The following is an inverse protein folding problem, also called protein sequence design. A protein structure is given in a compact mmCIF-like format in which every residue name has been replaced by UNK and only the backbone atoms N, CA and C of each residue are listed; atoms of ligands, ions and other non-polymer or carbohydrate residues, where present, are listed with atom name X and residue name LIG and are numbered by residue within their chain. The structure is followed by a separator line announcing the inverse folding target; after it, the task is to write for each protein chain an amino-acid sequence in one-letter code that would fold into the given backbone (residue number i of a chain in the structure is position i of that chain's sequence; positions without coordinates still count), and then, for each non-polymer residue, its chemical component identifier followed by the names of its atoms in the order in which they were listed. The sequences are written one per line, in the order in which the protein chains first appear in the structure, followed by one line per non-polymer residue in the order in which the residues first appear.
data_IF_991348513517
#
_entry.id   IF_991348513517
#
_cell.length_a   1.000
_cell.length_b   1.000
_cell.length_c   1.000
_cell.angle_alpha   90.00
_cell.angle_beta   90.00
_cell.angle_gamma   90.00
#
_symmetry.space_group_name_H-M   'P 1'
#
loop_
_entity.id
_entity.type
_entity.pdbx_description
1 polymer ?
#
# COMPACT_ATOMS: atom_id res chain seq x y z
N UNK A 1 -4.98 15.07 -24.67
CA UNK A 1 -4.13 15.77 -24.24
C UNK A 1 -2.97 15.34 -24.33
N UNK A 2 -1.97 16.51 -24.93
CA UNK A 2 -0.41 15.70 -24.38
C UNK A 2 -0.13 16.23 -22.86
N UNK A 3 0.24 14.50 -22.98
CA UNK A 3 0.84 14.63 -21.38
C UNK A 3 1.74 15.43 -21.56
N UNK A 4 2.06 16.37 -19.79
CA UNK A 4 3.47 17.43 -19.74
C UNK A 4 4.54 16.69 -19.64
N UNK A 5 5.55 17.14 -20.53
CA UNK A 5 6.69 16.07 -20.49
C UNK A 5 7.19 16.24 -18.19
N UNK A 6 7.32 14.67 -18.68
CA UNK A 6 7.80 14.42 -16.76
C UNK A 6 8.47 15.21 -15.85
N UNK A 7 8.19 15.35 -14.98
CA UNK A 7 9.17 16.09 -14.09
C UNK A 7 8.98 15.34 -12.75
N UNK A 8 9.80 14.64 -12.39
CA UNK A 8 9.84 13.68 -11.39
C UNK A 8 10.16 14.29 -9.72
N UNK A 9 9.61 14.27 -8.80
CA UNK A 9 10.52 13.98 -7.76
C UNK A 9 10.70 12.83 -6.92
N UNK A 10 11.73 12.10 -6.79
CA UNK A 10 12.33 10.89 -6.30
C UNK A 10 12.55 11.34 -4.02
N UNK A 11 11.70 10.81 -3.59
CA UNK A 11 11.71 10.48 -2.20
C UNK A 11 12.22 9.31 -1.62
N UNK A 12 13.63 9.56 -1.05
CA UNK A 12 13.92 8.08 -0.23
C UNK A 12 14.30 8.39 1.46
N UNK A 13 13.26 7.48 1.67
CA UNK A 13 13.26 6.72 2.70
C UNK A 13 14.48 6.24 3.59
N UNK A 14 14.89 6.80 5.00
CA UNK A 14 15.79 5.84 5.52
C UNK A 14 15.54 4.88 6.52
N UNK A 15 14.27 5.08 6.16
CA UNK A 15 12.99 4.52 7.31
C UNK A 15 13.54 3.61 8.84
N UNK A 16 14.28 4.68 9.68
CA UNK A 16 15.37 4.87 10.54
C UNK A 16 16.71 3.28 10.30
N UNK A 17 16.52 2.80 10.97
CA UNK A 17 17.69 1.78 10.64
C UNK A 17 16.72 0.34 9.62
N UNK A 18 15.65 -0.07 9.40
CA UNK A 18 15.32 -0.66 8.22
C UNK A 18 15.80 -1.02 6.95
N UNK A 19 15.92 0.61 6.48
CA UNK A 19 16.47 0.56 5.06
C UNK A 19 17.98 1.23 5.24
N UNK A 20 18.06 2.47 6.41
CA UNK A 20 19.17 2.97 6.21
C UNK A 20 20.27 1.59 6.84
N UNK A 21 20.08 1.30 7.38
CA UNK A 21 21.10 0.13 8.22
C UNK A 21 21.63 -0.96 6.99
N UNK A 22 21.03 -1.05 5.68
CA UNK A 22 21.78 -2.22 5.10
C UNK A 22 21.45 -1.20 3.90
N UNK A 23 20.87 -0.18 3.23
CA UNK A 23 21.40 0.39 1.97
C UNK A 23 21.73 1.89 2.47
N UNK A 24 23.02 1.84 1.30
CA UNK A 24 23.69 3.28 1.69
C UNK A 24 22.44 4.54 0.97
N UNK A 25 21.00 4.97 1.54
CA UNK A 25 20.23 5.84 0.72
C UNK A 25 20.79 7.05 0.68
N UNK A 26 22.05 7.07 1.17
CA UNK A 26 22.57 8.90 0.64
C UNK A 26 23.55 8.46 -0.45
N UNK A 27 23.88 7.85 -0.98
CA UNK A 27 24.54 7.22 -2.32
C UNK A 27 23.40 7.12 -3.35
N UNK A 28 22.30 6.52 -2.60
CA UNK A 28 21.02 6.05 -4.04
C UNK A 28 20.53 7.40 -4.28
N UNK A 29 20.18 8.56 -3.12
CA UNK A 29 19.68 9.83 -3.71
C UNK A 29 20.43 10.22 -4.72
N UNK A 30 21.88 10.31 -4.18
CA UNK A 30 22.63 11.36 -4.98
C UNK A 30 22.89 10.49 -6.72
N UNK A 31 22.71 9.22 -6.88
CA UNK A 31 22.68 8.79 -8.04
C UNK A 31 20.90 8.84 -8.23
N UNK A 32 20.05 8.58 -7.83
CA UNK A 32 18.78 9.09 -8.13
C UNK A 32 18.67 10.38 -8.84
N UNK A 33 19.74 11.79 -8.82
CA UNK A 33 19.45 12.82 -9.55
C UNK A 33 20.09 12.98 -11.04
N UNK A 34 20.93 11.58 -11.12
CA UNK A 34 21.38 11.21 -12.51
C UNK A 34 19.99 10.89 -13.24
N UNK A 35 18.84 10.51 -12.57
CA UNK A 35 17.56 9.38 -13.86
C UNK A 35 17.10 10.56 -14.96
N UNK A 36 16.79 9.85 -16.07
CA UNK A 36 15.71 11.08 -16.99
C UNK A 36 14.46 11.51 -16.16
N UNK A 37 14.18 12.56 -16.63
CA UNK A 37 13.11 13.38 -16.07
C UNK A 37 13.43 13.68 -14.45
N UNK A 38 14.19 13.53 -13.76
CA UNK A 38 14.53 13.48 -12.50
C UNK A 38 14.46 14.99 -12.11
N UNK A 39 13.52 15.72 -11.62
CA UNK A 39 13.86 17.04 -11.04
C UNK A 39 14.35 17.65 -9.84
N UNK A 40 14.20 16.75 -9.00
CA UNK A 40 14.38 16.83 -7.31
C UNK A 40 14.73 15.39 -6.72
N UNK A 41 15.68 15.41 -6.14
CA UNK A 41 15.81 14.12 -4.61
C UNK A 41 15.80 14.61 -3.36
N UNK A 42 14.88 13.90 -2.42
CA UNK A 42 15.32 14.48 -1.26
C UNK A 42 15.17 12.81 -0.32
N UNK A 43 16.16 13.27 0.71
CA UNK A 43 15.99 12.20 1.15
C UNK A 43 15.67 12.41 2.65
N UNK A 44 14.90 11.56 3.48
CA UNK A 44 14.82 11.74 4.67
C UNK A 44 14.44 10.82 5.62
N UNK A 45 14.49 11.11 6.98
CA UNK A 45 14.57 9.78 7.94
C UNK A 45 13.56 8.92 8.06
N UNK A 46 12.15 9.46 7.89
CA UNK A 46 10.79 9.00 8.03
C UNK A 46 9.90 9.74 6.79
N UNK A 47 9.95 9.50 5.65
CA UNK A 47 9.02 9.82 4.50
C UNK A 47 7.56 9.87 4.96
N UNK A 48 7.13 9.07 5.68
CA UNK A 48 5.76 8.62 6.24
C UNK A 48 5.23 9.00 7.28
N UNK A 49 6.11 10.12 7.87
CA UNK A 49 5.72 10.95 8.89
C UNK A 49 5.28 12.48 8.32
N UNK A 50 4.50 13.33 9.27
CA UNK A 50 4.31 14.72 9.01
C UNK A 50 4.94 15.44 8.42
N UNK A 51 6.49 15.10 8.83
CA UNK A 51 7.68 16.33 8.42
C UNK A 51 7.63 16.26 7.37
N UNK A 52 8.24 14.41 6.81
CA UNK A 52 8.49 13.82 5.29
C UNK A 52 7.36 14.33 4.54
N UNK A 53 5.82 14.22 4.48
CA UNK A 53 5.43 14.45 3.81
C UNK A 53 4.82 15.70 3.32
N UNK A 54 5.35 16.85 4.65
CA UNK A 54 5.22 18.33 3.96
C UNK A 54 6.70 18.51 2.98
N UNK A 55 7.69 17.84 3.36
CA UNK A 55 8.99 17.82 2.32
C UNK A 55 8.30 17.40 0.90
N UNK A 56 7.89 16.34 0.65
CA UNK A 56 7.16 15.80 -0.89
C UNK A 56 6.00 16.82 -0.89
N UNK A 57 5.01 17.75 -0.09
CA UNK A 57 4.15 19.06 -0.42
C UNK A 57 4.76 20.14 -1.13
N UNK A 58 5.59 20.66 -0.35
CA UNK A 58 6.75 21.50 -0.68
C UNK A 58 7.24 21.60 -1.70
N UNK A 59 7.89 20.37 -2.29
CA UNK A 59 8.64 19.81 -3.31
C UNK A 59 8.00 20.06 -5.07
N UNK A 60 6.53 19.30 -4.17
CA UNK A 60 5.65 19.32 -5.30
C UNK A 60 5.42 20.81 -6.04
N UNK A 61 5.48 21.84 -5.13
CA UNK A 61 4.84 23.36 -5.40
C UNK A 61 6.34 23.80 -6.30
N UNK A 62 7.30 23.64 -5.57
CA UNK A 62 8.60 24.23 -6.00
C UNK A 62 9.09 24.18 -6.97
N UNK A 63 9.32 22.74 -7.38
CA UNK A 63 10.15 22.07 -8.52
C UNK A 63 8.79 21.76 -9.65
N UNK A 64 7.58 22.35 -9.16
CA UNK A 64 6.52 22.27 -10.53
C UNK A 64 6.50 20.62 -10.69
N UNK A 65 6.65 19.66 -9.85
CA UNK A 65 6.43 17.92 -9.97
C UNK A 65 5.06 17.83 -10.95
N UNK A 66 5.29 16.82 -11.63
CA UNK A 66 3.86 16.37 -12.15
C UNK A 66 3.67 14.43 -11.97
N UNK A 67 5.21 13.99 -11.41
CA UNK A 67 5.08 12.89 -10.97
C UNK A 67 6.05 12.49 -9.31
N UNK A 68 5.46 11.65 -8.75
CA UNK A 68 6.29 11.71 -7.09
C UNK A 68 6.47 9.96 -7.26
N UNK A 69 7.75 9.61 -7.38
CA UNK A 69 8.55 8.37 -6.90
C UNK A 69 8.62 8.45 -5.12
N UNK A 70 8.19 7.25 -4.40
CA UNK A 70 8.53 7.65 -3.38
C UNK A 70 9.07 6.28 -3.03
N UNK A 71 10.65 6.35 -2.66
CA UNK A 71 11.36 5.11 -2.13
C UNK A 71 11.27 4.58 -0.97
N UNK A 72 10.85 3.69 -0.46
CA UNK A 72 10.37 3.49 1.07
C UNK A 72 9.84 2.10 1.32
N UNK A 73 9.38 1.93 2.17
CA UNK A 73 8.55 0.56 2.30
C UNK A 73 7.64 0.32 2.14
N UNK A 74 6.65 -0.51 2.20
CA UNK A 74 5.63 -1.85 1.34
C UNK A 74 4.49 -0.31 1.27
N UNK A 75 3.79 -0.53 -0.38
CA UNK A 75 3.11 0.32 -0.75
C UNK A 75 1.52 -0.38 0.11
N UNK A 76 1.56 -1.61 0.37
CA UNK A 76 0.26 -1.87 1.07
C UNK A 76 0.15 -0.86 2.27
N UNK A 77 0.75 -0.39 3.25
CA UNK A 77 0.78 0.36 3.95
C UNK A 77 1.03 1.72 3.74
N UNK A 78 1.27 2.35 3.06
CA UNK A 78 1.59 3.93 3.03
C UNK A 78 1.44 4.27 1.75
N UNK A 79 0.72 3.38 0.17
CA UNK A 79 0.25 3.95 -0.34
C UNK A 79 -0.72 5.36 -0.44
N UNK A 80 -1.67 4.52 0.40
CA UNK A 80 -2.50 5.40 0.49
C UNK A 80 -2.65 7.18 0.73
N UNK A 81 -1.50 7.24 2.27
CA UNK A 81 -1.01 7.86 2.89
C UNK A 81 -0.02 8.90 1.71
N UNK A 82 0.57 8.49 0.82
CA UNK A 82 1.24 9.27 -0.26
C UNK A 82 0.23 9.61 -1.11
N UNK A 83 -0.74 9.18 -1.25
CA UNK A 83 -1.36 9.32 -2.81
C UNK A 83 -2.51 10.39 -1.84
N UNK A 84 -2.89 10.60 -0.85
CA UNK A 84 -3.45 11.73 0.18
C UNK A 84 -2.75 13.08 0.16
N UNK A 85 -1.19 12.87 0.22
CA UNK A 85 -0.18 13.81 0.69
C UNK A 85 0.00 14.76 -0.94
N UNK A 86 -0.04 13.72 -1.94
CA UNK A 86 0.06 14.23 -3.15
C UNK A 86 -1.56 15.28 -3.56
N UNK A 87 -2.19 14.49 -3.66
CA UNK A 87 -3.64 15.21 -3.28
C UNK A 87 -3.62 16.73 -2.86
N UNK A 88 -3.13 16.56 -1.79
CA UNK A 88 -3.40 17.63 -0.74
C UNK A 88 -2.88 19.17 -1.53
N UNK A 89 -2.29 18.88 -2.69
CA UNK A 89 -1.40 20.06 -3.39
C UNK A 89 -1.83 19.83 -4.92
N UNK A 90 -2.79 19.49 -5.15
CA UNK A 90 -3.73 19.26 -6.31
C UNK A 90 -3.16 18.51 -7.58
N UNK A 91 -1.72 17.86 -7.43
CA UNK A 91 -1.34 16.45 -7.88
C UNK A 91 -2.66 15.12 -8.30
N UNK A 92 -2.89 15.01 -8.80
CA UNK A 92 -3.91 13.61 -9.48
C UNK A 92 -3.26 12.25 -8.71
N UNK A 93 -3.20 11.97 -7.83
CA UNK A 93 -3.09 10.56 -6.70
C UNK A 93 -2.42 9.89 -7.28
N UNK A 94 -2.89 9.07 -8.71
CA UNK A 94 -2.53 8.10 -9.45
C UNK A 94 -0.98 8.75 -9.92
N UNK A 95 -0.46 9.59 -10.28
CA UNK A 95 0.52 9.92 -10.62
C UNK A 95 1.70 9.90 -9.40
N UNK A 96 1.46 8.83 -8.78
CA UNK A 96 2.10 8.69 -7.59
C UNK A 96 2.95 7.08 -7.54
N UNK A 97 4.30 6.49 -7.83
CA UNK A 97 4.47 5.48 -7.39
C UNK A 97 5.38 5.37 -6.48
N UNK A 98 5.62 3.60 -5.94
CA UNK A 98 6.14 3.90 -4.84
C UNK A 98 7.30 2.41 -5.04
N UNK A 99 8.44 2.57 -4.59
CA UNK A 99 9.71 1.58 -5.00
C UNK A 99 9.86 1.06 -3.45
N UNK A 100 9.73 -0.27 -3.22
CA UNK A 100 9.59 -0.47 -1.71
C UNK A 100 11.36 -1.41 -2.00
N UNK A 101 11.68 -0.08 -0.97
CA UNK A 101 12.85 -0.83 -0.37
C UNK A 101 13.06 -1.56 0.94
N UNK A 102 12.39 -1.84 1.69
CA UNK A 102 12.48 -2.69 2.71
C UNK A 102 12.28 -4.09 2.62
N UNK A 103 11.02 -4.10 1.92
CA UNK A 103 10.94 -5.74 1.98
C UNK A 103 11.23 -6.19 0.77
N UNK A 104 11.46 -5.57 -0.18
CA UNK A 104 11.91 -5.95 -1.85
C UNK A 104 13.55 -5.93 -1.48
N UNK A 105 14.05 -5.08 -0.59
CA UNK A 105 15.27 -4.54 -0.81
C UNK A 105 16.17 -4.96 0.21
N UNK A 106 15.98 -4.04 1.67
CA UNK A 106 17.08 -4.16 3.06
C UNK A 106 16.82 -5.23 3.21
N UNK A 107 15.57 -6.05 3.28
CA UNK A 107 15.45 -7.40 4.30
C UNK A 107 15.94 -8.19 3.71
N UNK A 108 16.18 -8.50 2.40
CA UNK A 108 15.94 -9.42 1.54
C UNK A 108 17.45 -9.42 1.63
N UNK A 109 18.51 -8.53 1.37
CA UNK A 109 19.96 -8.44 1.64
C UNK A 109 20.85 -7.65 3.04
N UNK A 110 19.93 -8.47 4.08
CA UNK A 110 20.87 -8.16 5.39
C UNK A 110 21.90 -8.75 5.67
N UNK A 111 22.84 -8.15 5.77
CA UNK A 111 24.43 -8.32 5.78
C UNK A 111 25.08 -7.74 4.16
N UNK A 112 24.85 -7.69 3.30
CA UNK A 112 25.14 -7.28 2.03
C UNK A 112 24.97 -5.76 1.55
N UNK A 113 25.29 -4.63 2.12
CA UNK A 113 25.09 -3.52 2.20
C UNK A 113 25.37 -3.27 0.61
N UNK A 114 26.29 -3.58 0.08
CA UNK A 114 26.52 -2.93 -1.38
C UNK A 114 25.51 -3.74 -2.61
N UNK A 115 25.12 -5.16 -2.21
CA UNK A 115 24.10 -5.58 -3.13
C UNK A 115 23.06 -4.92 -2.84
N UNK A 116 22.83 -4.83 -1.77
CA UNK A 116 21.63 -4.12 -1.40
C UNK A 116 21.43 -2.28 -1.79
N UNK A 117 22.38 -1.84 -2.00
CA UNK A 117 22.74 -0.44 -2.53
C UNK A 117 21.98 -0.35 -3.78
N UNK A 118 22.66 -1.57 -4.67
CA UNK A 118 22.96 -1.71 -5.80
C UNK A 118 20.98 -2.03 -6.50
N UNK A 119 20.58 -2.61 -5.78
CA UNK A 119 19.07 -3.37 -5.31
C UNK A 119 18.44 -2.24 -5.53
N UNK A 120 18.69 -1.44 -4.67
CA UNK A 120 17.83 -0.02 -4.53
C UNK A 120 17.91 0.78 -5.55
N UNK A 121 19.20 0.71 -6.39
CA UNK A 121 19.14 1.95 -7.42
C UNK A 121 18.18 0.96 -8.59
N UNK A 122 18.27 -0.19 -8.84
CA UNK A 122 17.53 -0.74 -9.66
C UNK A 122 15.98 -0.75 -9.70
N UNK A 123 15.67 -0.59 -8.36
CA UNK A 123 14.11 -0.73 -7.97
C UNK A 123 13.78 0.99 -7.94
N UNK A 124 14.26 1.73 -7.57
CA UNK A 124 14.35 3.28 -8.03
C UNK A 124 14.36 3.65 -9.64
N UNK A 125 15.20 2.78 -10.18
CA UNK A 125 14.74 3.39 -11.83
C UNK A 125 13.73 1.93 -12.58
N UNK A 126 13.11 1.50 -12.01
CA UNK A 126 11.96 1.12 -12.21
C UNK A 126 10.98 1.51 -12.54
N UNK A 127 10.87 2.50 -10.79
CA UNK A 127 10.33 2.99 -10.46
C UNK A 127 9.50 4.31 -11.14
N UNK A 128 10.98 5.15 -11.39
CA UNK A 128 11.08 6.53 -12.07
C UNK A 128 10.44 6.15 -13.70
N UNK A 129 10.50 4.83 -14.22
CA UNK A 129 10.77 4.46 -15.56
C UNK A 129 9.56 4.19 -15.70
N UNK A 130 8.74 3.50 -14.77
CA UNK A 130 7.52 3.65 -14.51
C UNK A 130 6.34 4.97 -14.41
N UNK A 131 6.71 5.58 -13.78
CA UNK A 131 6.70 7.12 -13.13
C UNK A 131 6.20 8.08 -14.65
N UNK A 132 7.00 7.93 -15.47
CA UNK A 132 6.78 8.18 -16.68
C UNK A 132 5.74 8.04 -17.45
N UNK A 133 5.21 6.92 -17.67
CA UNK A 133 4.43 6.39 -18.60
C UNK A 133 2.88 6.38 -17.21
N UNK A 134 2.87 6.86 -16.14
CA UNK A 134 1.61 7.00 -15.19
C UNK A 134 0.59 8.11 -16.36
N UNK A 135 -0.31 7.74 -16.21
CA UNK A 135 -1.84 8.82 -16.65
C UNK A 135 -2.51 9.09 -15.10
N UNK A 136 -2.95 10.31 -15.51
CA UNK A 136 -3.96 10.88 -14.17
C UNK A 136 -5.10 9.34 -14.48
N UNK A 137 -5.82 9.16 -13.61
CA UNK A 137 -6.77 8.59 -13.45
C UNK A 137 -8.50 9.58 -12.54
N UNK A 138 -9.29 8.95 -13.09
CA UNK A 138 -10.72 9.20 -12.22
C UNK A 138 -11.22 7.98 -11.09
N UNK A 139 -11.50 8.53 -9.99
CA UNK A 139 -12.16 7.47 -8.96
C UNK A 139 -13.84 7.18 -9.77
N UNK A 140 -13.44 6.02 -9.93
CA UNK A 140 -15.26 5.75 -10.00
C UNK A 140 -16.01 5.30 -8.63
N UNK A 141 -17.34 5.82 -8.95
CA UNK A 141 -17.71 5.92 -7.92
C UNK A 141 -19.39 5.19 -8.09
N UNK A 142 -19.41 3.77 -7.68
CA UNK A 142 -20.25 2.91 -7.86
C UNK A 142 -21.50 3.55 -6.42
N UNK A 143 -22.76 3.19 -6.47
CA UNK A 143 -23.85 2.76 -5.49
C UNK A 143 -23.45 1.40 -4.83
N UNK A 144 -23.36 1.43 -3.48
CA UNK A 144 -23.51 -0.12 -2.93
C UNK A 144 -24.41 -0.29 -2.09
N UNK A 145 -25.37 -1.67 -2.32
CA UNK A 145 -26.07 -2.24 -0.84
C UNK A 145 -25.86 -2.27 -0.17
N UNK A 146 -26.20 -1.28 1.16
CA UNK A 146 -26.16 -1.52 2.57
C UNK A 146 -26.62 -2.87 3.03
N UNK A 147 -25.83 -3.87 2.21
CA UNK A 147 -27.04 -5.09 3.27
C UNK A 147 -25.25 -6.34 2.97
N UNK A 148 -25.13 -7.33 3.31
CA UNK A 148 -24.12 -8.26 3.67
C UNK A 148 -25.23 -9.78 3.30
N UNK A 149 -24.06 -10.22 2.27
CA UNK A 149 -24.29 -11.55 2.04
C UNK A 149 -23.58 -12.34 2.69
N UNK A 150 -24.09 -13.55 2.80
CA UNK A 150 -23.09 -14.49 4.06
C UNK A 150 -23.35 -16.04 3.26
N UNK A 151 -22.38 -16.54 2.90
CA UNK A 151 -22.63 -17.87 2.46
C UNK A 151 -22.23 -19.05 3.13
N UNK A 152 -23.00 -20.09 2.83
CA UNK A 152 -22.38 -21.10 3.88
C UNK A 152 -23.39 -20.71 5.81
N UNK A 153 -24.59 -21.65 5.81
CA UNK A 153 -25.11 -21.79 7.34
C UNK A 153 -24.49 -22.56 8.30
N UNK A 154 -23.46 -23.00 8.08
CA UNK A 154 -22.55 -23.42 9.56
C UNK A 154 -22.04 -22.46 10.29
N UNK A 155 -21.41 -23.29 11.38
CA UNK A 155 -21.35 -22.21 12.51
C UNK A 155 -20.73 -20.55 12.62
N UNK A 156 -19.92 -20.80 11.51
CA UNK A 156 -18.92 -19.72 11.53
C UNK A 156 -19.86 -18.96 10.75
N UNK A 157 -20.80 -18.98 9.80
CA UNK A 157 -21.87 -18.29 9.05
C UNK A 157 -22.68 -18.12 9.87
N UNK A 158 -23.12 -18.75 10.96
CA UNK A 158 -24.05 -18.34 11.44
C UNK A 158 -23.75 -17.01 12.43
N UNK A 159 -22.06 -17.27 13.37
CA UNK A 159 -22.12 -16.46 13.73
C UNK A 159 -21.54 -14.66 13.06
N UNK A 160 -20.72 -15.12 11.96
CA UNK A 160 -20.64 -14.16 10.79
C UNK A 160 -22.52 -13.25 10.91
N UNK A 161 -22.88 -13.72 10.09
CA UNK A 161 -24.64 -13.56 10.12
C UNK A 161 -25.23 -12.26 11.31
N UNK A 162 -24.80 -13.26 12.19
CA UNK A 162 -25.52 -12.50 13.83
C UNK A 162 -25.14 -11.48 14.38
N UNK A 163 -23.32 -11.43 14.02
CA UNK A 163 -22.75 -10.14 14.16
C UNK A 163 -22.54 -9.05 13.60
N UNK A 164 -22.85 -9.34 12.13
CA UNK A 164 -23.17 -8.35 11.32
C UNK A 164 -24.78 -7.71 11.67
N UNK A 165 -25.80 -8.47 12.01
CA UNK A 165 -27.11 -8.41 12.09
C UNK A 165 -27.04 -6.91 13.04
N UNK A 166 -26.17 -7.98 14.34
CA UNK A 166 -26.32 -6.77 15.66
C UNK A 166 -25.33 -5.48 15.32
N UNK A 167 -24.53 -5.58 14.47
CA UNK A 167 -23.99 -3.87 14.09
C UNK A 167 -24.90 -3.57 13.27
N UNK A 168 -26.38 -3.62 13.04
CA UNK A 168 -27.10 -2.59 12.35
C UNK A 168 -27.46 -3.19 10.56
N UNK A 169 -26.56 -4.00 10.09
CA UNK A 169 -26.38 -4.16 8.55
C UNK A 169 -27.71 -5.62 8.60
N UNK A 170 -28.56 -4.90 7.27
CA UNK A 170 -29.57 -6.31 6.62
C UNK A 170 -28.21 -7.62 5.92
N UNK A 171 -28.56 -8.58 6.01
CA UNK A 171 -27.82 -9.87 6.28
C UNK A 171 -28.71 -10.61 5.36
N UNK A 172 -28.18 -11.29 4.45
CA UNK A 172 -28.89 -12.52 4.13
C UNK A 172 -27.63 -13.73 4.09
N UNK A 173 -28.04 -14.67 4.59
CA UNK A 173 -27.66 -16.03 4.78
C UNK A 173 -28.34 -16.49 3.90
N UNK A 174 -27.39 -17.87 2.96
CA UNK A 174 -27.69 -18.64 1.96
C UNK A 174 -27.27 -19.90 2.34
N UNK A 175 -27.48 -20.54 2.46
CA UNK A 175 -27.07 -22.33 2.62
C UNK A 175 -27.60 -23.23 1.32
N UNK A 176 -26.76 -23.94 1.04
CA UNK A 176 -27.27 -25.20 -0.25
C UNK A 176 -28.02 -25.91 0.68
N UNK A 177 -28.46 -26.30 1.79
CA UNK A 177 -28.21 -27.69 2.27
C UNK A 177 -29.97 -27.01 2.83
N UNK A 178 -30.92 -28.13 3.26
CA UNK A 178 -32.17 -27.81 3.76
C UNK A 178 -32.14 -26.58 5.42
N UNK A 179 -30.83 -27.76 5.78
CA UNK A 179 -30.96 -26.94 7.51
C UNK A 179 -29.71 -26.09 7.22
N UNK A 180 -29.53 -25.45 8.34
CA UNK A 180 -28.26 -24.59 8.49
C UNK A 180 -27.78 -25.93 9.85
N UNK A 181 -26.88 -25.30 10.35
CA UNK A 181 -25.63 -25.56 11.15
C UNK A 181 -24.47 -26.56 10.49
N UNK A 182 -24.84 -26.26 9.70
CA UNK A 182 -23.47 -27.53 9.11
C UNK A 182 -22.97 -28.85 9.58
N UNK A 183 -21.59 -29.09 9.32
CA UNK A 183 -20.94 -29.61 9.86
C UNK A 183 -21.58 -30.14 11.32
N UNK A 184 -21.42 -29.41 12.54
CA UNK A 184 -22.03 -29.12 13.93
C UNK A 184 -23.09 -29.63 14.15
N UNK A 185 -24.05 -29.19 13.01
CA UNK A 185 -25.42 -30.23 13.54
C UNK A 185 -25.11 -31.82 13.27
N UNK A 186 -24.17 -32.21 12.32
CA UNK A 186 -24.51 -33.71 12.65
C UNK A 186 -23.44 -34.18 13.36
N UNK A 187 -22.79 -33.70 14.85
CA UNK A 187 -21.80 -34.24 15.30
C UNK A 187 -22.85 -34.25 16.98
N UNK A 188 -22.01 -35.59 17.56
CA UNK A 188 -22.78 -35.88 18.81
C UNK A 188 -22.01 -34.77 19.93
N UNK A 189 -20.93 -35.06 19.73
CA UNK A 189 -20.09 -33.99 21.01
C UNK A 189 -18.95 -33.29 19.78
N UNK A 190 -18.11 -32.41 20.36
CA UNK A 190 -16.93 -31.32 19.89
C UNK A 190 -15.85 -31.92 20.82
N UNK A 191 -15.01 -32.32 19.96
CA UNK A 191 -13.42 -32.56 20.69
C UNK A 191 -12.53 -31.42 20.88
N UNK A 192 -11.84 -31.56 22.26
CA UNK A 192 -11.89 -32.35 23.03
C UNK A 192 -12.42 -32.44 24.46
N UNK A 193 -13.29 -31.36 24.60
CA UNK A 193 -14.26 -31.01 25.95
C UNK A 193 -15.51 -31.96 25.88
N UNK A 194 -15.86 -32.68 24.71
CA UNK A 194 -16.95 -33.95 24.87
C UNK A 194 -18.59 -32.97 25.40
N UNK A 195 -18.31 -31.33 24.79
CA UNK A 195 -19.85 -31.11 25.09
C UNK A 195 -20.46 -31.23 23.88
N UNK A 196 -21.83 -30.63 24.10
CA UNK A 196 -22.93 -31.29 22.90
C UNK A 196 -22.56 -30.11 22.02
N UNK A 197 -22.72 -30.38 20.45
CA UNK A 197 -22.16 -29.61 19.80
C UNK A 197 -23.53 -28.91 18.80
N UNK A 198 -24.67 -28.95 19.79
CA UNK A 198 -25.52 -28.22 19.59
C UNK A 198 -25.82 -26.93 20.42
#
# INVERSE_FOLDING_TARGET
MALDAPRIGVFVCDCGLNIAGTVDTAAVAEWARSLPDVACVVRNKYTCADPGQNEIRKAVVEHKLNRVVVASCSPRMHEPTFRGCVKDVGMNPYLMEMANLREHCSWVHAGEKDKATEKAKDLIRSAVARARHLTPQEELRVKVTKAALVIGGGVTGIQAALDLADSGHQVYLVEKEPTIGGIMAGLDKTYPTMDCSI
#
